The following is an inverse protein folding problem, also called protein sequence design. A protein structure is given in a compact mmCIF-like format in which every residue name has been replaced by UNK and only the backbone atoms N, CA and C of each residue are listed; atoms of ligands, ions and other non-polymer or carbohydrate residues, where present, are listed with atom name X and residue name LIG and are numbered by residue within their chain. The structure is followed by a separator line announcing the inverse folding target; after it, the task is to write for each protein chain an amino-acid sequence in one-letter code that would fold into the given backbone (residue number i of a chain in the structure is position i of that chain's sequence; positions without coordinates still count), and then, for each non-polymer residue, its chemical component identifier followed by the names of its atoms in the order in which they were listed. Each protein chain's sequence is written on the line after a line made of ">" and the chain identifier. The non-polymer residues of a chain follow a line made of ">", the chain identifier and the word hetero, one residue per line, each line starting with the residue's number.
data_IF_215240763016
#
_entry.id   IF_215240763016
#
_cell.length_a   1.000
_cell.length_b   1.000
_cell.length_c   1.000
_cell.angle_alpha   90.00
_cell.angle_beta   90.00
_cell.angle_gamma   90.00
#
_symmetry.space_group_name_H-M   'P 1'
#
loop_
_entity.id
_entity.type
_entity.pdbx_description
1 polymer ?
#
# COMPACT_ATOMS: atom_id res chain seq x y z
N UNK A 1 -9.78 28.91 7.50
CA UNK A 1 -9.11 27.67 8.15
C UNK A 1 -9.28 26.38 7.51
N UNK A 2 -8.60 25.47 7.12
CA UNK A 2 -8.48 23.90 6.23
C UNK A 2 -8.96 23.41 6.77
N UNK A 3 -10.01 22.29 7.12
CA UNK A 3 -10.35 21.36 7.85
C UNK A 3 -9.08 19.80 7.91
N UNK A 4 -9.08 19.34 8.95
CA UNK A 4 -8.03 18.76 9.47
C UNK A 4 -8.20 17.18 9.49
N UNK A 5 -8.20 16.14 9.14
CA UNK A 5 -7.79 14.59 9.41
C UNK A 5 -6.71 14.19 9.56
N UNK A 6 -6.58 13.61 10.87
CA UNK A 6 -5.60 13.08 12.02
C UNK A 6 -5.00 11.14 10.87
N UNK A 7 -4.04 11.63 10.48
CA UNK A 7 -3.94 10.26 9.94
C UNK A 7 -2.37 9.35 10.80
N UNK A 8 -3.20 8.12 10.81
CA UNK A 8 -2.16 7.13 11.52
C UNK A 8 -1.94 5.93 10.15
N UNK A 9 -0.20 5.90 9.69
CA UNK A 9 -0.25 4.90 8.83
C UNK A 9 1.31 4.14 8.80
N UNK A 10 0.67 2.86 8.42
CA UNK A 10 1.47 2.01 8.30
C UNK A 10 2.81 2.11 7.67
N UNK A 11 2.80 2.94 6.68
CA UNK A 11 3.93 2.70 5.95
C UNK A 11 5.43 3.03 6.44
N UNK A 12 6.25 3.19 5.14
CA UNK A 12 7.60 3.56 6.24
C UNK A 12 7.54 5.07 5.84
N UNK A 13 8.87 5.82 6.94
CA UNK A 13 8.49 7.05 7.17
C UNK A 13 9.18 7.77 6.12
N UNK A 14 9.40 7.11 4.63
CA UNK A 14 10.28 7.11 3.44
C UNK A 14 8.79 7.41 2.58
N UNK A 15 7.70 6.54 2.94
CA UNK A 15 6.69 6.38 1.98
C UNK A 15 5.37 7.38 2.22
N UNK A 16 5.61 7.61 3.62
CA UNK A 16 3.97 8.53 4.00
C UNK A 16 4.29 10.00 3.57
N UNK A 17 4.80 10.64 3.31
CA UNK A 17 4.53 11.32 2.22
C UNK A 17 3.85 11.62 0.89
N UNK A 18 3.89 10.16 0.26
CA UNK A 18 3.26 9.26 -1.07
C UNK A 18 2.02 8.88 -0.19
N UNK A 19 1.48 8.47 0.72
CA UNK A 19 0.41 8.13 1.04
C UNK A 19 -0.64 9.12 1.15
N UNK A 20 0.19 10.27 2.21
CA UNK A 20 -0.60 11.46 2.13
C UNK A 20 -1.12 12.26 0.76
N UNK A 21 -0.05 11.90 -0.46
CA UNK A 21 -1.21 12.47 -1.62
C UNK A 21 -1.64 11.47 -1.99
N UNK A 22 -1.91 10.38 -1.92
CA UNK A 22 -2.59 9.42 -2.43
C UNK A 22 -3.98 9.51 -1.69
N UNK A 23 -4.68 10.08 -0.49
CA UNK A 23 -5.55 10.16 0.37
C UNK A 23 -5.68 11.44 0.44
N UNK A 24 -4.77 13.11 -0.31
CA UNK A 24 -5.57 13.76 -0.92
C UNK A 24 -6.13 13.79 -2.51
N UNK A 25 -5.74 12.38 -3.11
CA UNK A 25 -6.17 12.20 -4.34
C UNK A 25 -7.98 11.29 -3.97
N UNK A 26 -8.13 11.05 -3.05
CA UNK A 26 -9.38 10.70 -2.72
C UNK A 26 -10.07 11.39 -2.22
N UNK A 27 -10.18 12.96 -1.40
CA UNK A 27 -10.79 13.69 -1.15
C UNK A 27 -9.84 14.86 -0.43
N UNK A 28 -9.72 15.96 -1.65
CA UNK A 28 -9.18 17.40 -1.44
C UNK A 28 -8.96 18.59 -0.83
N UNK A 29 -11.08 17.89 -0.42
CA UNK A 29 -11.06 19.19 0.35
C UNK A 29 -10.54 19.39 2.07
N UNK A 30 -9.40 18.68 2.54
CA UNK A 30 -9.04 17.85 3.64
C UNK A 30 -7.73 18.17 4.03
N UNK A 31 -7.17 18.61 4.76
CA UNK A 31 -5.43 18.45 4.89
C UNK A 31 -5.43 17.24 5.74
N UNK A 32 -4.58 16.34 5.44
CA UNK A 32 -4.20 14.76 5.76
C UNK A 32 -3.03 15.15 7.04
N UNK A 33 -3.27 15.73 8.22
CA UNK A 33 -2.16 15.26 8.86
C UNK A 33 -1.48 14.21 9.72
N UNK A 34 -0.31 13.90 8.93
CA UNK A 34 0.05 12.70 9.71
C UNK A 34 0.72 12.80 11.29
N UNK A 35 0.13 12.03 11.86
CA UNK A 35 0.85 11.47 13.20
C UNK A 35 1.42 10.33 13.31
N UNK A 36 1.37 9.36 12.60
CA UNK A 36 2.13 8.02 12.55
C UNK A 36 2.58 7.67 11.52
N UNK A 37 3.88 7.34 10.66
CA UNK A 37 4.64 7.62 11.13
C UNK A 37 5.24 9.05 11.87
N UNK A 38 5.85 9.64 12.77
CA UNK A 38 5.71 10.82 13.38
C UNK A 38 7.39 11.39 12.11
N UNK A 39 7.78 12.44 12.00
CA UNK A 39 8.89 12.86 11.82
C UNK A 39 10.04 12.98 13.10
N UNK A 40 10.83 12.14 13.23
CA UNK A 40 12.36 12.66 13.91
C UNK A 40 12.70 13.86 13.27
N UNK A 41 12.66 14.48 14.56
CA UNK A 41 13.58 15.90 14.20
C UNK A 41 15.35 15.92 13.90
N UNK A 42 15.19 15.91 12.52
CA UNK A 42 16.37 15.62 11.98
C UNK A 42 17.05 17.45 11.89
N UNK A 43 18.37 17.35 12.51
CA UNK A 43 19.27 18.57 12.47
C UNK A 43 19.97 17.83 11.29
N UNK A 44 20.48 18.69 9.74
CA UNK A 44 21.00 18.56 8.54
C UNK A 44 22.06 17.84 8.86
N UNK A 45 22.62 16.81 8.13
CA UNK A 45 24.19 15.87 8.59
C UNK A 45 23.77 14.43 8.86
N UNK A 46 22.76 14.30 10.14
CA UNK A 46 22.89 12.82 10.21
C UNK A 46 22.45 11.52 9.63
N UNK A 47 22.88 10.23 9.32
CA UNK A 47 22.61 9.42 9.09
C UNK A 47 21.08 8.69 8.73
N UNK A 48 20.43 8.64 8.03
CA UNK A 48 18.80 7.78 8.55
C UNK A 48 18.69 7.14 9.14
N UNK A 49 18.92 7.30 10.08
CA UNK A 49 18.56 6.00 11.09
C UNK A 49 16.55 5.93 11.21
N UNK A 50 16.12 5.12 10.97
CA UNK A 50 14.81 5.18 10.71
C UNK A 50 14.26 4.00 12.02
N UNK A 51 13.29 4.72 13.13
CA UNK A 51 13.31 3.91 14.13
C UNK A 51 12.56 2.70 13.58
N UNK A 52 12.38 1.48 14.09
CA UNK A 52 11.61 0.66 13.90
C UNK A 52 10.13 0.73 14.92
N UNK A 53 10.19 1.35 16.06
CA UNK A 53 9.20 1.57 16.63
C UNK A 53 8.55 2.24 16.40
N UNK A 54 8.46 2.94 15.53
CA UNK A 54 7.50 4.34 14.71
C UNK A 54 7.43 4.08 13.13
N UNK A 55 7.82 3.38 12.94
CA UNK A 55 7.72 3.14 11.26
C UNK A 55 7.35 1.49 10.84
N UNK A 56 6.50 0.90 10.03
CA UNK A 56 6.25 -0.49 9.39
C UNK A 56 5.38 -1.18 10.77
N UNK A 57 4.59 -0.42 11.39
CA UNK A 57 3.89 -0.93 12.29
C UNK A 57 2.42 -1.51 11.84
N UNK A 58 1.75 -2.64 11.91
CA UNK A 58 0.68 -3.35 11.50
C UNK A 58 0.13 -3.97 12.55
N UNK A 59 -1.35 -3.76 12.72
CA UNK A 59 -1.97 -4.60 13.57
C UNK A 59 -2.02 -4.26 14.87
N UNK A 60 -1.51 -4.96 15.86
CA UNK A 60 -1.81 -4.62 17.17
C UNK A 60 -0.76 -3.40 17.85
N UNK A 61 0.23 -3.95 17.26
CA UNK A 61 1.43 -3.32 17.56
C UNK A 61 1.13 -1.33 17.06
N UNK A 62 0.33 -1.40 15.80
CA UNK A 62 -0.05 0.13 15.37
C UNK A 62 -0.97 0.60 16.43
N UNK A 63 -1.88 0.11 16.28
CA UNK A 63 -2.96 0.23 17.30
C UNK A 63 -2.49 0.81 19.16
N UNK A 64 -1.49 0.13 19.39
CA UNK A 64 -1.28 0.41 20.40
C UNK A 64 -0.73 1.73 19.80
N UNK A 65 0.36 2.08 19.72
CA UNK A 65 0.76 3.29 19.04
C UNK A 65 0.20 4.51 18.67
N UNK A 66 -1.38 4.18 18.19
CA UNK A 66 -2.23 5.27 17.70
C UNK A 66 -3.49 5.80 19.29
N UNK A 67 -3.02 4.72 20.14
CA UNK A 67 -4.10 5.13 20.94
C UNK A 67 -2.91 6.16 22.21
N UNK A 68 -1.92 5.43 22.27
CA UNK A 68 -0.52 6.24 23.15
C UNK A 68 -0.67 7.83 22.28
N UNK A 69 -0.10 7.85 21.35
CA UNK A 69 -0.44 9.30 20.45
C UNK A 69 -1.44 10.41 20.86
N UNK A 70 -3.15 9.43 20.09
CA UNK A 70 -4.52 10.05 20.39
C UNK A 70 -4.45 10.52 22.37
N UNK A 71 -3.97 10.02 23.19
CA UNK A 71 -4.00 10.54 24.73
C UNK A 71 -2.71 11.15 24.59
N UNK A 72 -1.75 11.07 23.85
CA UNK A 72 -1.06 12.60 24.30
C UNK A 72 -1.46 13.78 23.80
N UNK A 73 -1.97 13.38 22.33
CA UNK A 73 -2.19 14.75 21.84
C UNK A 73 -3.77 15.07 21.54
N UNK A 74 -4.56 14.98 22.58
CA UNK A 74 -6.20 14.96 22.53
C UNK A 74 -6.65 15.95 22.58
N UNK A 75 -5.84 17.29 22.76
CA UNK A 75 -6.61 18.02 22.78
C UNK A 75 -6.41 19.08 21.20
N UNK A 76 -5.06 18.51 20.47
CA UNK A 76 -4.68 19.29 19.09
C UNK A 76 -5.64 17.99 18.53
N UNK A 77 -5.40 16.76 18.57
CA UNK A 77 -6.32 15.82 17.49
C UNK A 77 -7.42 16.06 17.81
N UNK A 78 -8.45 16.69 19.14
CA UNK A 78 -9.56 16.87 18.85
C UNK A 78 -10.08 17.93 17.79
N UNK A 79 -9.25 18.74 17.87
CA UNK A 79 -9.46 19.73 16.49
C UNK A 79 -9.81 19.44 15.09
N UNK A 80 -9.42 18.00 15.05
CA UNK A 80 -9.40 17.64 13.31
C UNK A 80 -11.15 17.26 13.26
N UNK A 81 -11.73 17.01 12.20
CA UNK A 81 -12.44 16.83 11.75
C UNK A 81 -13.06 15.09 11.79
N UNK A 82 -11.84 14.24 11.50
CA UNK A 82 -11.78 12.75 11.30
C UNK A 82 -10.41 12.25 12.13
N UNK A 83 -10.55 11.14 12.29
CA UNK A 83 -9.23 10.28 12.35
C UNK A 83 -9.23 9.21 11.20
N UNK A 84 -8.24 9.20 10.70
CA UNK A 84 -8.03 7.43 9.58
C UNK A 84 -6.62 7.12 10.13
N UNK A 85 -7.07 6.05 10.68
CA UNK A 85 -5.85 4.77 10.23
C UNK A 85 -6.01 3.91 9.28
N UNK A 86 -4.56 4.00 8.93
CA UNK A 86 -4.16 3.26 7.32
C UNK A 86 -3.28 1.60 7.67
N UNK A 87 -3.55 0.15 7.78
CA UNK A 87 -3.15 -0.71 8.05
C UNK A 87 -3.32 -1.89 6.98
N UNK A 88 -1.83 -2.11 6.91
CA UNK A 88 -1.16 -3.34 5.75
C UNK A 88 -2.60 -4.51 6.21
N UNK A 89 -2.73 -4.87 6.93
CA UNK A 89 -3.67 -6.07 7.48
C UNK A 89 -2.78 -7.37 7.24
N UNK A 90 -1.99 -7.71 6.30
CA UNK A 90 -0.98 -8.85 6.75
C UNK A 90 -1.93 -9.78 6.75
N UNK A 91 -3.12 -9.89 6.03
CA UNK A 91 -3.72 -11.36 6.14
C UNK A 91 -4.99 -11.52 7.04
N UNK A 92 -4.75 -10.56 8.63
CA UNK A 92 -5.28 -10.74 9.35
C UNK A 92 -6.70 -11.62 9.42
N UNK A 93 -7.27 -10.95 8.90
CA UNK A 93 -8.84 -11.71 8.40
C UNK A 93 -9.14 -12.91 7.70
N UNK A 94 -7.98 -13.51 7.86
CA UNK A 94 -8.42 -15.26 6.89
C UNK A 94 -9.10 -15.56 7.89
N UNK A 95 -10.59 -16.16 7.64
CA UNK A 95 -11.81 -17.09 8.22
C UNK A 95 -12.07 -16.04 8.63
N UNK A 96 -12.33 -14.60 8.80
CA UNK A 96 -13.33 -13.89 9.62
C UNK A 96 -14.58 -13.75 8.84
N UNK A 97 -15.64 -13.72 9.94
CA UNK A 97 -16.59 -13.72 9.28
C UNK A 97 -16.95 -11.82 8.75
N UNK A 98 -17.76 -11.53 7.77
CA UNK A 98 -18.15 -10.05 7.92
C UNK A 98 -18.31 -9.30 9.45
N UNK A 99 -19.39 -10.39 10.34
CA UNK A 99 -19.84 -10.07 11.79
C UNK A 99 -18.10 -9.27 12.67
N UNK A 100 -17.55 -10.77 12.16
CA UNK A 100 -16.14 -10.47 13.20
C UNK A 100 -15.39 -9.33 12.54
N UNK A 101 -14.97 -8.77 11.34
CA UNK A 101 -14.86 -7.46 10.89
C UNK A 101 -14.90 -6.55 11.22
N UNK A 102 -16.34 -6.46 11.32
CA UNK A 102 -17.07 -4.84 11.58
C UNK A 102 -17.21 -5.01 13.04
N UNK A 103 -17.03 -5.67 13.72
CA UNK A 103 -17.05 -6.14 15.16
C UNK A 103 -15.53 -5.47 15.67
N UNK A 104 -14.67 -6.00 15.13
CA UNK A 104 -13.22 -5.24 14.99
C UNK A 104 -12.77 -4.06 14.73
N UNK A 105 -13.52 -3.74 13.64
CA UNK A 105 -13.46 -2.48 13.40
C UNK A 105 -14.48 -1.30 14.70
N UNK A 106 -15.73 -1.84 15.02
CA UNK A 106 -16.72 -1.14 16.01
C UNK A 106 -14.96 -1.01 17.68
N UNK A 107 -14.74 -2.16 17.93
CA UNK A 107 -13.54 -2.09 18.73
C UNK A 107 -12.26 -0.57 18.80
N UNK A 108 -12.43 -0.67 17.64
CA UNK A 108 -10.76 0.38 17.23
C UNK A 108 -11.77 1.66 17.59
N UNK A 109 -13.17 2.05 16.70
CA UNK A 109 -13.62 3.30 16.46
C UNK A 109 -14.17 3.54 18.06
N UNK A 110 -14.35 2.42 18.96
CA UNK A 110 -14.65 3.08 20.34
C UNK A 110 -13.57 3.03 21.01
N UNK A 111 -12.04 2.45 20.86
CA UNK A 111 -11.31 2.79 21.60
C UNK A 111 -10.95 4.26 21.14
N UNK A 112 -10.68 4.71 19.92
CA UNK A 112 -10.29 6.00 19.52
C UNK A 112 -11.37 6.78 20.18
N UNK A 113 -12.35 6.89 20.48
CA UNK A 113 -13.46 7.60 20.97
C UNK A 113 -12.99 7.89 22.70
N UNK A 114 -12.92 6.85 23.35
CA UNK A 114 -11.93 6.88 24.45
C UNK A 114 -11.01 7.55 24.92
N UNK A 115 -10.02 7.65 24.18
CA UNK A 115 -9.08 7.52 24.00
C UNK A 115 -8.78 9.43 24.07
N UNK A 116 -9.43 9.81 22.56
CA UNK A 116 -9.65 10.86 22.26
C UNK A 116 -10.87 11.84 23.33
N UNK A 117 -11.90 11.47 23.89
CA UNK A 117 -12.62 11.81 24.74
C UNK A 117 -13.54 12.92 24.01
N UNK A 118 -13.63 12.05 22.87
CA UNK A 118 -14.93 12.45 21.73
C UNK A 118 -15.39 11.60 20.35
N UNK A 119 -16.24 11.76 20.09
CA UNK A 119 -16.37 11.51 19.13
C UNK A 119 -16.78 12.01 17.65
N UNK A 120 -15.88 11.19 17.20
CA UNK A 120 -15.46 11.95 15.56
C UNK A 120 -15.17 10.89 14.91
N UNK A 121 -15.47 11.23 13.33
CA UNK A 121 -15.76 10.19 12.59
C UNK A 121 -14.33 9.45 12.23
N UNK A 122 -14.10 8.19 12.47
CA UNK A 122 -13.03 7.14 12.41
C UNK A 122 -12.71 6.34 11.36
N UNK A 123 -12.16 6.55 10.31
CA UNK A 123 -11.70 5.86 8.77
C UNK A 123 -10.96 4.71 8.97
N UNK A 124 -10.91 3.36 8.72
CA UNK A 124 -10.14 2.70 9.18
C UNK A 124 -9.48 2.09 7.58
N UNK A 125 -8.37 2.42 6.68
CA UNK A 125 -8.10 2.00 5.48
C UNK A 125 -7.26 0.83 5.36
N UNK A 126 -7.65 -0.08 5.18
CA UNK A 126 -6.70 -1.70 4.58
C UNK A 126 -6.24 -1.90 3.47
N UNK A 127 -5.03 -1.67 3.46
CA UNK A 127 -3.87 -2.31 1.76
C UNK A 127 -3.85 -3.46 2.10
N UNK A 128 -4.89 -4.03 2.27
CA UNK A 128 -4.83 -6.02 2.35
C UNK A 128 -4.44 -6.55 0.93
N UNK A 129 -3.93 -7.49 1.19
CA UNK A 129 -2.94 -7.94 2.11
C UNK A 129 -1.93 -6.95 2.15
N UNK A 130 -1.24 -6.34 2.06
CA UNK A 130 -0.36 -5.04 1.67
C UNK A 130 -0.67 -4.22 0.61
N UNK A 131 0.37 -2.89 0.36
CA UNK A 131 -0.13 -1.95 -0.51
C UNK A 131 0.40 -2.25 -1.62
N UNK A 132 0.83 -3.56 -2.17
CA UNK A 132 1.23 -3.71 -3.24
C UNK A 132 0.25 -4.37 -4.46
N UNK A 133 -1.01 -4.72 -3.60
CA UNK A 133 -2.00 -5.11 -3.75
C UNK A 133 -2.40 -3.98 -4.87
N UNK A 134 -2.58 -2.59 -4.54
CA UNK A 134 -3.07 -1.54 -4.77
C UNK A 134 -2.40 -1.32 -6.29
N UNK A 135 -0.99 -1.65 -5.91
CA UNK A 135 -0.10 -1.46 -7.15
C UNK A 135 -0.37 -2.08 -8.46
N UNK A 136 -0.78 -3.55 -8.00
CA UNK A 136 -1.56 -4.65 -9.12
C UNK A 136 -2.96 -3.97 -9.34
N UNK A 137 -3.84 -3.61 -8.70
CA UNK A 137 -5.15 -3.45 -9.01
C UNK A 137 -5.28 -2.21 -9.74
N UNK A 138 -4.38 -1.57 -9.61
CA UNK A 138 -4.24 -0.30 -10.64
C UNK A 138 -3.03 -0.47 -11.20
N UNK A 139 -2.74 -1.30 -12.30
CA UNK A 139 -1.58 -2.00 -12.80
C UNK A 139 -0.84 -1.23 -13.51
N UNK A 140 -1.71 -0.50 -14.25
CA UNK A 140 -1.68 0.82 -15.35
C UNK A 140 -0.58 1.85 -14.71
N UNK A 141 -0.90 2.55 -13.43
CA UNK A 141 -0.24 3.23 -12.55
C UNK A 141 0.68 2.64 -11.75
N UNK A 142 0.22 1.37 -11.23
CA UNK A 142 1.44 1.34 -10.53
C UNK A 142 2.62 0.38 -11.25
N UNK A 143 2.58 -0.75 -11.39
CA UNK A 143 3.91 -1.68 -12.24
C UNK A 143 4.40 -1.18 -13.73
N UNK A 144 3.47 -0.61 -14.64
CA UNK A 144 3.90 -0.42 -15.86
C UNK A 144 4.22 1.29 -15.80
N UNK A 145 3.56 1.57 -15.44
CA UNK A 145 4.32 3.20 -15.42
C UNK A 145 6.10 3.06 -14.38
N UNK A 146 5.80 2.33 -13.56
CA UNK A 146 7.12 2.17 -12.50
C UNK A 146 8.31 1.76 -14.08
N UNK A 147 7.97 0.61 -14.64
CA UNK A 147 9.32 -0.06 -15.57
C UNK A 147 8.89 0.92 -17.25
N UNK A 148 8.08 1.49 -17.29
CA UNK A 148 7.97 2.29 -18.69
C UNK A 148 8.71 3.38 -18.51
N UNK A 149 8.05 4.51 -17.40
CA UNK A 149 8.06 6.35 -17.39
C UNK A 149 8.57 6.32 -16.42
N UNK A 150 8.65 5.89 -15.09
CA UNK A 150 9.17 6.33 -13.78
C UNK A 150 10.50 6.59 -14.03
N UNK A 151 11.54 6.33 -15.42
CA UNK A 151 12.63 6.61 -15.42
C UNK A 151 13.73 5.43 -14.55
N UNK A 152 13.22 4.82 -13.84
CA UNK A 152 13.94 3.50 -12.88
C UNK A 152 14.65 2.62 -14.09
N UNK A 153 14.16 2.26 -14.93
CA UNK A 153 14.70 1.48 -16.28
C UNK A 153 15.30 2.42 -16.99
N UNK A 154 16.81 1.85 -17.53
CA UNK A 154 17.71 2.90 -18.54
C UNK A 154 18.07 1.68 -19.23
N UNK A 155 18.32 0.44 -18.78
CA UNK A 155 19.25 -0.45 -20.03
C UNK A 155 18.30 -1.03 -20.17
N UNK A 156 16.98 -1.02 -20.74
CA UNK A 156 16.03 -2.16 -21.78
C UNK A 156 15.12 -1.10 -22.27
N UNK A 157 15.35 -1.33 -23.80
CA UNK A 157 14.92 -0.22 -24.70
C UNK A 157 13.42 -0.37 -25.06
N UNK A 158 12.61 0.88 -24.97
CA UNK A 158 10.90 0.90 -25.12
C UNK A 158 9.92 -0.50 -25.13
N UNK A 159 10.39 -1.26 -26.47
CA UNK A 159 9.52 -2.39 -26.90
C UNK A 159 10.28 -3.45 -25.97
N UNK A 160 11.33 -3.58 -25.64
CA UNK A 160 11.64 -4.33 -24.50
C UNK A 160 10.87 -4.68 -22.79
N UNK A 161 10.92 -3.51 -22.66
CA UNK A 161 10.05 -2.75 -21.52
C UNK A 161 8.46 -3.48 -21.86
N UNK A 162 7.92 -2.76 -23.10
CA UNK A 162 6.32 -3.61 -23.00
C UNK A 162 6.18 -5.37 -23.02
N UNK A 163 7.27 -5.75 -23.46
CA UNK A 163 7.20 -7.37 -23.88
C UNK A 163 7.64 -7.85 -22.80
N UNK A 164 8.67 -6.91 -21.31
CA UNK A 164 8.67 -7.75 -20.01
C UNK A 164 7.25 -7.28 -19.27
N UNK A 165 7.01 -6.16 -19.61
CA UNK A 165 5.77 -5.54 -18.52
C UNK A 165 4.29 -6.91 -18.71
N UNK A 166 3.84 -7.02 -20.61
CA UNK A 166 2.59 -7.52 -21.01
C UNK A 166 3.08 -9.01 -19.62
N UNK A 167 4.47 -9.76 -20.28
CA UNK A 167 4.68 -11.20 -19.49
C UNK A 167 4.66 -11.47 -17.84
N UNK A 168 5.64 -9.96 -17.78
CA UNK A 168 5.46 -10.04 -16.19
C UNK A 168 3.71 -10.04 -15.27
N UNK A 169 2.77 -9.03 -16.26
CA UNK A 169 1.28 -9.31 -15.49
C UNK A 169 0.58 -10.22 -15.84
N UNK A 170 0.87 -11.19 -16.82
CA UNK A 170 0.18 -12.72 -17.07
C UNK A 170 0.81 -13.84 -15.86
N UNK A 171 2.24 -13.43 -15.43
CA UNK A 171 3.60 -14.40 -14.28
C UNK A 171 2.41 -13.98 -13.26
N UNK A 172 2.28 -13.16 -13.09
CA UNK A 172 1.64 -12.43 -11.68
C UNK A 172 0.75 -12.83 -11.35
N UNK A 173 -0.77 -12.79 -12.32
CA UNK A 173 -2.00 -12.97 -12.37
C UNK A 173 -2.02 -14.77 -12.44
N UNK A 174 -1.07 -15.58 -13.14
CA UNK A 174 -0.91 -17.04 -12.66
C UNK A 174 -0.08 -17.89 -12.34
N UNK A 175 0.62 -17.13 -11.70
CA UNK A 175 1.49 -18.05 -10.91
C UNK A 175 1.75 -17.36 -9.60
N UNK A 176 1.71 -15.98 -9.24
CA UNK A 176 1.95 -15.34 -8.05
C UNK A 176 0.20 -15.36 -7.07
N UNK A 177 -1.28 -14.42 -7.60
CA UNK A 177 -2.06 -14.33 -7.44
C UNK A 177 -3.06 -15.25 -7.61
N UNK A 178 -2.46 -16.59 -8.49
CA UNK A 178 -4.12 -17.88 -9.07
C UNK A 178 -5.16 -17.22 -8.90
N UNK A 179 -5.79 -18.17 -7.54
CA UNK A 179 -7.11 -18.11 -7.49
C UNK A 179 -7.56 -16.52 -7.00
N UNK A 180 -6.46 -15.91 -6.60
CA UNK A 180 -6.95 -14.50 -5.76
C UNK A 180 -6.78 -13.59 -7.03
N UNK A 181 -6.80 -14.02 -8.32
CA UNK A 181 -6.73 -13.25 -9.29
C UNK A 181 -7.74 -11.82 -9.31
N UNK A 182 -9.16 -12.33 -9.46
CA UNK A 182 -10.42 -11.75 -8.98
C UNK A 182 -10.69 -11.19 -7.52
N UNK A 183 -9.81 -11.30 -6.52
CA UNK A 183 -10.13 -10.93 -5.32
C UNK A 183 -8.40 -10.96 -4.24
N UNK A 184 -7.64 -10.02 -4.75
CA UNK A 184 -6.79 -9.56 -4.12
C UNK A 184 -6.56 -9.27 -2.58
N UNK A 185 -7.47 -8.90 -2.01
CA UNK A 185 -7.51 -8.27 -0.86
C UNK A 185 -7.66 -9.61 -0.30
N UNK A 186 -7.85 -10.59 -0.65
CA UNK A 186 -7.90 -12.05 0.13
C UNK A 186 -6.79 -12.64 0.35
N UNK A 187 -5.46 -12.54 -0.74
CA UNK A 187 -4.25 -13.08 -0.79
C UNK A 187 -3.58 -13.48 -0.13
N UNK A 188 -2.93 -14.38 0.11
CA UNK A 188 -1.37 -14.99 1.03
C UNK A 188 -1.67 -16.40 1.73
N UNK A 189 -2.79 -16.68 2.06
CA UNK A 189 -3.24 -18.08 2.63
C UNK A 189 -3.18 -19.19 1.90
N UNK A 190 -2.16 -20.06 1.79
CA UNK A 190 -1.91 -21.15 0.79
C UNK A 190 -1.50 -22.08 2.27
N UNK A 191 -2.03 -23.42 1.90
CA UNK A 191 -1.52 -24.53 2.96
C UNK A 191 -1.77 -24.29 4.23
N UNK A 192 -2.87 -23.23 5.02
CA UNK A 192 -2.29 -23.00 6.07
C UNK A 192 -1.67 -22.37 6.26
N UNK A 193 -0.56 -21.74 5.52
CA UNK A 193 1.01 -20.69 6.02
C UNK A 193 0.21 -19.17 4.92
N UNK A 194 0.88 -18.36 5.80
CA UNK A 194 0.90 -16.87 5.26
C UNK A 194 1.61 -16.70 4.58
N UNK A 195 1.73 -16.64 2.95
CA UNK A 195 3.20 -16.02 2.29
C UNK A 195 2.55 -14.16 1.79
N UNK A 196 3.53 -13.65 2.03
CA UNK A 196 4.00 -12.05 1.62
C UNK A 196 3.38 -12.06 0.18
N UNK A 197 2.49 -11.28 -0.28
CA UNK A 197 2.36 -11.16 -1.49
C UNK A 197 3.52 -10.22 -2.12
N UNK A 198 4.22 -9.37 -1.67
CA UNK A 198 5.45 -8.54 -1.87
C UNK A 198 6.80 -9.70 -1.84
N UNK A 199 7.19 -10.51 -1.17
CA UNK A 199 7.95 -11.75 -1.35
C UNK A 199 8.09 -12.17 -2.68
N UNK A 200 6.44 -12.60 -2.84
CA UNK A 200 6.74 -13.22 -4.27
C UNK A 200 6.41 -12.28 -5.56
N UNK A 201 6.35 -10.75 -5.26
CA UNK A 201 6.20 -9.86 -6.49
C UNK A 201 8.52 -9.74 -6.62
N UNK A 202 8.61 -9.55 -5.55
CA UNK A 202 10.22 -9.12 -5.30
C UNK A 202 10.59 -10.98 -6.60
N UNK A 203 10.52 -11.67 -5.98
CA UNK A 203 11.38 -13.38 -6.42
C UNK A 203 10.69 -13.12 -8.32
N UNK A 204 9.40 -12.55 -8.32
CA UNK A 204 8.61 -12.96 -9.74
C UNK A 204 9.96 -11.87 -10.77
N UNK A 205 9.68 -10.53 -10.10
CA UNK A 205 10.48 -9.68 -11.19
C UNK A 205 11.85 -9.84 -11.44
N UNK A 206 12.38 -10.16 -10.07
CA UNK A 206 14.13 -10.40 -10.13
C UNK A 206 14.54 -11.83 -11.01
N UNK A 207 13.61 -12.71 -10.99
CA UNK A 207 13.97 -13.91 -11.12
C UNK A 207 13.37 -14.76 -12.39
N UNK A 208 11.87 -15.17 -11.87
CA UNK A 208 11.18 -15.81 -12.16
C UNK A 208 10.60 -15.54 -13.78
N UNK A 209 9.95 -14.36 -13.74
CA UNK A 209 9.75 -13.85 -15.05
C UNK A 209 10.99 -13.70 -16.07
N UNK A 210 12.35 -13.57 -15.77
CA UNK A 210 13.31 -13.92 -16.52
C UNK A 210 13.51 -15.37 -16.95
N UNK A 211 13.62 -16.32 -16.17
CA UNK A 211 13.86 -17.53 -16.40
C UNK A 211 12.43 -18.08 -17.31
N UNK A 212 11.27 -17.44 -17.32
CA UNK A 212 10.15 -18.16 -18.04
C UNK A 212 10.02 -16.88 -19.62
N UNK A 213 10.69 -15.86 -19.70
CA UNK A 213 10.83 -15.17 -20.96
C UNK A 213 12.05 -15.99 -21.78
N UNK A 214 12.77 -16.48 -20.97
CA UNK A 214 14.09 -16.84 -21.35
C UNK A 214 13.57 -18.63 -21.98
N UNK A 215 12.85 -19.24 -21.41
CA UNK A 215 12.50 -20.47 -22.19
C UNK A 215 11.61 -21.03 -23.17
N UNK A 216 10.85 -18.75 -23.57
CA UNK A 216 10.17 -19.13 -24.35
C UNK A 216 10.46 -19.49 -25.82
N UNK A 217 9.73 -20.28 -26.58
CA UNK A 217 9.88 -21.24 -27.75
C UNK A 217 10.00 -19.95 -28.99
N UNK A 218 9.33 -18.77 -28.79
CA UNK A 218 9.17 -17.98 -29.95
C UNK A 218 9.37 -16.53 -29.41
N UNK A 219 9.96 -16.28 -28.39
CA UNK A 219 10.39 -14.81 -27.94
C UNK A 219 11.57 -14.46 -28.65
N UNK A 220 11.62 -13.16 -29.15
CA UNK A 220 12.06 -12.15 -29.64
C UNK A 220 13.88 -12.24 -28.70
N UNK A 221 14.50 -12.61 -29.11
CA UNK A 221 16.47 -12.96 -28.43
C UNK A 221 16.88 -11.28 -28.25
N UNK A 222 16.54 -10.41 -29.09
CA UNK A 222 17.03 -9.21 -28.31
C UNK A 222 16.18 -8.31 -27.45
N UNK A 223 14.93 -8.83 -27.26
CA UNK A 223 14.00 -8.38 -26.29
C UNK A 223 15.09 -8.86 -24.93
N UNK A 224 14.48 -10.58 -24.81
CA UNK A 224 15.06 -11.41 -23.91
C UNK A 224 16.25 -11.06 -23.19
N UNK A 225 17.31 -10.92 -24.28
CA UNK A 225 18.88 -10.82 -23.65
C UNK A 225 18.32 -9.56 -23.36
N UNK A 226 18.32 -8.50 -23.32
CA UNK A 226 18.00 -6.86 -22.59
C UNK A 226 17.46 -6.99 -21.76
N UNK A 227 16.28 -7.89 -21.18
CA UNK A 227 15.50 -8.58 -19.75
C UNK A 227 16.71 -8.77 -18.91
N UNK A 228 16.67 -10.13 -20.11
CA UNK A 228 17.38 -11.29 -18.24
C UNK A 228 19.31 -10.32 -18.04
N UNK A 229 19.78 -9.59 -18.67
CA UNK A 229 20.57 -8.96 -18.63
C UNK A 229 20.60 -7.55 -17.92
N UNK A 230 19.35 -6.96 -17.90
CA UNK A 230 18.92 -5.85 -17.00
C UNK A 230 19.18 -5.85 -15.60
N UNK A 231 19.62 -4.95 -15.05
CA UNK A 231 20.02 -4.54 -13.62
C UNK A 231 18.80 -3.47 -13.20
N UNK A 232 18.42 -2.79 -13.76
CA UNK A 232 17.42 -2.33 -13.35
C UNK A 232 15.68 -2.81 -13.35
N UNK A 233 15.56 -3.90 -14.12
CA UNK A 233 14.33 -4.49 -13.79
C UNK A 233 14.50 -5.37 -12.48
N UNK A 234 14.16 -4.66 -11.60
CA UNK A 234 13.85 -5.28 -9.93
C UNK A 234 12.77 -4.39 -9.32
N UNK A 235 12.00 -5.32 -8.14
CA UNK A 235 10.92 -4.76 -7.51
C UNK A 235 12.02 -3.95 -6.39
N UNK A 236 11.59 -3.06 -5.33
CA UNK A 236 12.04 -2.96 -3.79
C UNK A 236 11.02 -1.95 -3.94
N UNK A 237 10.61 -2.35 -2.13
CA UNK A 237 9.54 -1.46 -2.16
C UNK A 237 9.99 -0.21 -1.23
N UNK A 238 11.13 -0.07 -1.14
CA UNK A 238 11.55 1.04 -0.56
C UNK A 238 12.24 2.12 -1.40
N UNK A 239 12.63 1.90 -2.63
CA UNK A 239 12.72 2.39 -3.82
C UNK A 239 11.21 3.16 -4.48
N UNK A 240 10.74 2.23 -5.08
CA UNK A 240 9.79 1.83 -5.74
C UNK A 240 8.29 2.39 -5.28
N UNK A 241 7.65 1.86 -3.72
CA UNK A 241 6.71 2.79 -3.19
C UNK A 241 5.95 3.30 -3.30
N UNK A 242 7.40 4.44 -2.89
CA UNK A 242 6.65 6.37 -2.49
C UNK A 242 6.21 6.49 -4.33
N UNK A 243 6.98 5.86 -5.32
CA UNK A 243 6.59 6.43 -6.62
C UNK A 243 5.12 5.73 -7.40
N UNK A 244 5.52 4.97 -6.88
CA UNK A 244 3.82 3.91 -7.28
C UNK A 244 2.67 4.36 -6.67
N UNK A 245 3.09 4.74 -5.49
CA UNK A 245 2.01 5.28 -3.96
C UNK A 245 1.56 6.58 -4.18
N UNK A 246 2.64 7.10 -5.27
CA UNK A 246 2.02 8.46 -5.74
C UNK A 246 1.39 8.65 -6.75
N UNK A 247 1.43 7.77 -7.70
CA UNK A 247 1.03 7.60 -9.62
C UNK A 247 -0.40 6.99 -8.95
N UNK A 248 -0.87 5.71 -8.55
CA UNK A 248 -2.13 5.23 -8.60
C UNK A 248 -3.55 6.22 -8.30
N UNK A 249 -4.11 5.47 -8.47
CA UNK A 249 -5.21 6.04 -9.01
C UNK A 249 -6.41 5.27 -7.28
N UNK A 250 -6.53 6.38 -6.36
CA UNK A 250 -7.88 5.55 -5.69
C UNK A 250 -9.27 4.72 -6.44
N UNK A 251 -9.71 5.62 -6.74
CA UNK A 251 -11.29 5.04 -7.86
C UNK A 251 -10.43 4.04 -8.51
N UNK A 252 -9.15 3.50 -9.47
CA UNK A 252 -9.07 2.55 -9.82
C UNK A 252 -9.52 1.54 -8.96
N UNK A 253 -8.28 1.94 -7.66
CA UNK A 253 -7.94 0.92 -6.91
C UNK A 253 -9.38 0.35 -6.13
N UNK A 254 -10.22 1.02 -6.01
CA UNK A 254 -11.58 1.05 -5.12
C UNK A 254 -12.40 0.04 -6.21
N UNK A 255 -12.32 -0.39 -7.21
CA UNK A 255 -13.38 -0.82 -8.23
C UNK A 255 -12.38 -2.34 -8.20
N UNK A 256 -11.16 -2.44 -7.94
CA UNK A 256 -10.63 -4.24 -7.74
C UNK A 256 -10.45 -4.56 -6.33
N UNK A 257 -9.87 -3.62 -5.45
CA UNK A 257 -10.32 -3.72 -3.87
C UNK A 257 -11.72 -3.40 -3.40
N UNK A 258 -12.65 -4.52 -3.25
CA UNK A 258 -13.69 -3.83 -3.01
C UNK A 258 -13.82 -4.54 -1.61
N UNK A 259 -13.71 -5.20 -0.81
CA UNK A 259 -13.87 -5.89 0.28
C UNK A 259 -13.62 -5.38 1.25
N UNK A 260 -12.10 -4.09 1.68
CA UNK A 260 -11.79 -3.53 2.38
C UNK A 260 -11.41 -2.58 2.24
N UNK A 261 -10.59 -1.76 0.83
CA UNK A 261 -10.54 -0.39 0.78
C UNK A 261 -11.84 -0.08 -0.11
N UNK A 262 -12.37 -0.30 -0.83
CA UNK A 262 -13.66 0.14 -1.33
C UNK A 262 -14.60 0.48 -0.58
N UNK A 263 -15.23 0.52 0.00
CA UNK A 263 -15.86 0.63 1.33
C UNK A 263 -15.36 2.04 2.34
N UNK A 264 -14.41 1.82 2.66
CA UNK A 264 -13.81 3.10 3.15
C UNK A 264 -13.54 4.33 2.17
N UNK A 265 -12.96 3.90 0.95
CA UNK A 265 -12.68 4.60 0.17
C UNK A 265 -14.00 5.86 0.00
N UNK A 266 -15.17 5.14 -0.54
CA UNK A 266 -16.79 5.44 -0.73
C UNK A 266 -16.92 6.86 0.41
N UNK A 267 -16.79 6.20 1.68
CA UNK A 267 -16.46 6.79 3.06
C UNK A 267 -16.28 8.18 3.04
N UNK A 268 -14.70 8.00 2.64
CA UNK A 268 -13.91 9.22 2.71
C UNK A 268 -14.20 10.29 1.68
N UNK A 269 -14.77 9.85 0.05
CA UNK A 269 -14.88 10.65 -0.94
C UNK A 269 -16.11 10.89 -0.42
N UNK A 270 -17.15 10.88 0.13
CA UNK A 270 -18.49 11.56 -0.11
C UNK A 270 -18.83 12.03 1.46
N UNK A 271 -17.20 12.17 2.25
CA UNK A 271 -17.53 12.73 3.77
C UNK A 271 -17.66 14.55 3.27
N UNK A 272 -18.79 14.86 4.42
CA UNK A 272 -18.74 16.21 4.38
C UNK A 272 -18.61 16.46 5.81
N UNK A 273 -17.69 16.48 6.27
CA UNK A 273 -16.85 16.76 7.98
C UNK A 273 -16.62 18.00 8.16
#
# INVERSE_FOLDING_TARGET
>A
MVDRIACFLTCGYTEAGAMQFFLKKMNSKYEYKQYLPNKTIKKKGDPKNINSQISGLTGDALLEKVYRILEKNREEIGKCKAVLIEDDLDGKFHGYSDERIEEYKNQIIQKVHEKLQKDIPVFILYASPEAESWFIADWKNGFEYLYSDSGVVTDVGYNAKRFFLHHLKQYIENNVLKEYTENIEEYGWFFGKYIKLSDCIINAVQTEIKEYIQEMPNANKVYVNQIVASRDLYYSKKLHGDRMMRNIQPDIVAVKCRKYFGSTYNAIVRAEL
#
